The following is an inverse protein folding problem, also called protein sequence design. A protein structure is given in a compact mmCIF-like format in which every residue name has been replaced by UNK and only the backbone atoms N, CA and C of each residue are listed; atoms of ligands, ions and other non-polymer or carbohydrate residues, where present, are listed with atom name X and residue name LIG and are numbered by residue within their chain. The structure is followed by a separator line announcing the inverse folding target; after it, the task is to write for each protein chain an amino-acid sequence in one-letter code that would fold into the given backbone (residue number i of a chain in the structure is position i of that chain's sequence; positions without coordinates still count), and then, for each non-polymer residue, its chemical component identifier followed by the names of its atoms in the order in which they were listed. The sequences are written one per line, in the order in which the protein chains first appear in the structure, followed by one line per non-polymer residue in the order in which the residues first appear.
data_IF_420792603975
#
_entry.id   IF_420792603975
#
_cell.length_a   1.000
_cell.length_b   1.000
_cell.length_c   1.000
_cell.angle_alpha   90.00
_cell.angle_beta   90.00
_cell.angle_gamma   90.00
#
_symmetry.space_group_name_H-M   'P 1'
#
loop_
_entity.id
_entity.type
_entity.pdbx_description
1 polymer ?
#
# COMPACT_ATOMS: atom_id res chain seq x y z
N UNK A 1 -12.31 -23.13 -9.67
CA UNK A 1 -10.83 -22.67 -9.79
C UNK A 1 -10.55 -22.20 -8.99
N UNK A 2 -9.68 -22.36 -8.28
CA UNK A 2 -9.01 -21.54 -7.14
C UNK A 2 -7.73 -21.39 -7.95
N UNK A 3 -7.97 -19.99 -8.38
CA UNK A 3 -6.89 -18.89 -8.26
C UNK A 3 -5.52 -19.36 -7.38
N UNK A 4 -4.37 -19.86 -7.77
CA UNK A 4 -3.45 -19.74 -7.15
C UNK A 4 -2.72 -18.88 -6.51
N UNK A 5 -3.20 -17.95 -5.58
CA UNK A 5 -2.83 -16.77 -5.23
C UNK A 5 -1.03 -16.66 -4.89
N UNK A 6 -0.40 -16.22 -6.10
CA UNK A 6 1.50 -16.29 -5.26
C UNK A 6 1.37 -15.76 -3.61
N UNK A 7 1.87 -16.30 -2.96
CA UNK A 7 1.92 -15.44 -1.67
C UNK A 7 3.62 -15.14 -1.71
N UNK A 8 3.85 -14.15 -0.89
CA UNK A 8 5.31 -13.30 -0.76
C UNK A 8 5.34 -13.04 0.73
N UNK A 9 6.11 -13.65 1.53
CA UNK A 9 6.93 -13.49 3.08
C UNK A 9 6.25 -15.11 3.60
N UNK A 10 6.40 -14.98 4.79
CA UNK A 10 5.71 -15.63 5.87
C UNK A 10 4.43 -16.70 5.14
N UNK A 11 4.26 -17.81 5.58
CA UNK A 11 2.78 -18.52 5.42
C UNK A 11 1.95 -18.69 6.57
N UNK A 12 0.73 -17.27 6.36
CA UNK A 12 -0.37 -17.15 7.24
C UNK A 12 -1.53 -17.22 6.48
N UNK A 13 -2.03 -18.59 7.39
CA UNK A 13 -2.95 -19.25 7.22
C UNK A 13 -4.68 -17.75 6.76
N UNK A 14 -5.15 -18.26 6.11
CA UNK A 14 -6.60 -17.68 5.97
C UNK A 14 -7.26 -16.61 6.84
N UNK A 15 -7.81 -18.22 8.19
CA UNK A 15 -8.21 -17.58 9.63
C UNK A 15 -7.69 -16.64 9.94
N UNK A 16 -5.99 -16.20 9.87
CA UNK A 16 -5.32 -15.31 10.61
C UNK A 16 -5.38 -13.83 10.16
N UNK A 17 -6.27 -13.54 8.75
CA UNK A 17 -6.02 -12.37 8.29
C UNK A 17 -7.21 -11.73 8.79
N UNK A 18 -7.45 -10.50 8.82
CA UNK A 18 -8.04 -9.53 9.31
C UNK A 18 -8.29 -8.30 8.70
N UNK A 19 -9.37 -8.44 7.68
CA UNK A 19 -9.86 -7.63 6.44
C UNK A 19 -9.65 -6.08 7.34
N UNK A 20 -9.04 -4.86 6.75
CA UNK A 20 -9.64 -4.05 7.12
C UNK A 20 -10.32 -3.07 5.47
N UNK A 21 -9.74 -4.02 4.18
CA UNK A 21 -10.80 -3.27 3.41
C UNK A 21 -10.71 -4.69 2.26
N UNK A 22 -11.60 -5.22 1.94
CA UNK A 22 -11.63 -5.83 0.59
C UNK A 22 -12.98 -5.03 -0.37
N UNK A 23 -11.97 -4.83 -1.74
CA UNK A 23 -13.02 -4.21 -2.83
C UNK A 23 -14.07 -4.94 -2.87
N UNK A 24 -14.76 -4.15 -3.07
CA UNK A 24 -16.44 -4.52 -3.82
C UNK A 24 -16.89 -3.55 -5.23
N UNK A 25 -17.77 -3.73 -5.85
CA UNK A 25 -18.44 -3.39 -7.32
C UNK A 25 -18.95 -2.10 -6.61
N UNK A 26 -20.12 -2.75 -5.63
CA UNK A 26 -21.00 -1.23 -5.41
C UNK A 26 -20.76 -0.12 -4.10
N UNK A 27 -19.18 -0.21 -3.26
CA UNK A 27 -19.15 0.84 -2.54
C UNK A 27 -18.02 1.67 -3.28
N UNK A 28 -18.37 3.14 -3.39
CA UNK A 28 -16.74 3.71 -3.26
C UNK A 28 -15.26 3.68 -2.94
N UNK A 29 -14.42 3.57 -3.69
CA UNK A 29 -13.24 3.37 -2.75
C UNK A 29 -13.00 4.11 -1.57
N UNK A 30 -11.98 3.88 -0.69
CA UNK A 30 -11.89 4.61 0.70
C UNK A 30 -10.47 4.63 0.53
N UNK A 31 -9.84 4.64 -1.11
CA UNK A 31 -8.25 4.58 -1.05
C UNK A 31 -8.23 6.49 -1.60
N UNK A 32 -7.08 7.46 -0.89
CA UNK A 32 -7.07 8.25 -1.71
C UNK A 32 -5.64 8.38 -1.88
N UNK A 33 -6.23 9.87 -3.54
CA UNK A 33 -4.52 9.81 -4.53
C UNK A 33 -3.69 10.85 -3.66
N UNK A 34 -2.84 10.47 -3.42
CA UNK A 34 -1.48 11.95 -3.23
C UNK A 34 -0.17 11.84 -4.16
N UNK A 35 0.23 13.15 -4.84
CA UNK A 35 0.51 12.98 -5.81
C UNK A 35 2.02 14.29 -5.16
N UNK A 36 3.10 13.88 -5.95
CA UNK A 36 4.30 14.97 -5.66
C UNK A 36 3.75 16.63 -5.75
N UNK A 37 2.35 16.62 -6.79
CA UNK A 37 1.88 18.14 -6.87
C UNK A 37 1.94 18.83 -5.41
N UNK A 38 2.09 18.59 -4.68
CA UNK A 38 1.84 19.07 -3.13
C UNK A 38 2.89 19.49 -2.91
N UNK A 39 4.00 19.43 -3.66
CA UNK A 39 5.19 19.78 -3.71
C UNK A 39 5.90 20.26 -5.12
N UNK A 40 4.92 21.06 -5.55
CA UNK A 40 5.29 21.73 -7.25
C UNK A 40 6.09 20.73 -7.86
N UNK A 41 5.72 19.13 -7.84
CA UNK A 41 6.18 18.23 -9.00
C UNK A 41 4.83 17.64 -10.06
N UNK A 42 5.26 17.00 -11.10
CA UNK A 42 4.57 17.20 -12.44
C UNK A 42 3.67 15.75 -12.57
N UNK A 43 4.18 14.69 -11.19
CA UNK A 43 3.33 13.40 -11.39
C UNK A 43 1.52 13.26 -11.33
N UNK A 44 1.55 12.50 -12.17
CA UNK A 44 -0.14 12.32 -12.61
C UNK A 44 -0.72 10.81 -12.01
N UNK A 45 -1.69 10.69 -11.44
CA UNK A 45 -2.24 9.60 -11.16
C UNK A 45 -3.62 9.96 -11.03
N UNK A 46 -4.17 9.21 -11.49
CA UNK A 46 -5.83 9.05 -10.83
C UNK A 46 -6.05 7.74 -10.22
N UNK A 47 -7.15 7.55 -9.66
CA UNK A 47 -7.73 6.39 -8.80
C UNK A 47 -8.82 6.02 -9.30
N UNK A 48 -9.07 4.76 -9.74
CA UNK A 48 -10.41 4.14 -10.82
C UNK A 48 -10.59 2.42 -9.72
N UNK A 49 -11.88 2.08 -9.74
CA UNK A 49 -12.85 0.75 -9.61
C UNK A 49 -12.26 0.03 -10.89
N UNK A 50 -12.01 -1.33 -11.04
CA UNK A 50 -11.83 -2.15 -11.78
C UNK A 50 -12.17 -3.26 -11.77
N UNK A 51 -11.86 -4.39 -12.43
CA UNK A 51 -12.06 -5.89 -12.41
C UNK A 51 -10.47 -6.47 -13.03
N UNK A 52 -10.05 -7.20 -12.80
CA UNK A 52 -8.41 -8.28 -13.00
C UNK A 52 -8.47 -9.11 -12.43
N UNK A 53 -8.61 -10.16 -13.75
CA UNK A 53 -8.60 -11.54 -13.40
C UNK A 53 -9.81 -11.99 -12.43
N UNK A 54 -11.28 -11.19 -13.02
CA UNK A 54 -11.92 -12.09 -12.07
C UNK A 54 -12.69 -11.15 -10.29
N UNK A 55 -11.59 -10.24 -10.33
CA UNK A 55 -11.65 -9.67 -8.63
C UNK A 55 -11.57 -8.10 -8.63
N UNK A 56 -12.85 -7.81 -8.34
CA UNK A 56 -12.69 -5.93 -8.15
C UNK A 56 -11.47 -6.02 -7.45
N UNK A 57 -11.11 -4.61 -7.77
CA UNK A 57 -9.90 -3.57 -7.22
C UNK A 57 -9.68 -2.30 -7.28
N UNK A 58 -9.19 -1.53 -6.67
CA UNK A 58 -8.96 -0.12 -6.58
C UNK A 58 -7.60 0.28 -7.58
N UNK A 59 -7.62 0.61 -7.97
CA UNK A 59 -5.92 1.11 -9.27
C UNK A 59 -5.74 1.98 -9.17
N UNK A 60 -4.03 2.42 -9.24
CA UNK A 60 -3.55 3.34 -9.24
C UNK A 60 -2.65 3.67 -10.71
N UNK A 61 -3.34 4.58 -11.58
CA UNK A 61 -3.06 4.57 -12.90
C UNK A 61 -2.80 5.63 -12.95
N UNK A 62 -1.02 6.05 -14.08
CA UNK A 62 -0.73 7.02 -14.20
C UNK A 62 0.97 7.11 -14.63
N UNK A 63 1.30 8.60 -14.11
CA UNK A 63 3.11 8.76 -14.41
C UNK A 63 3.93 9.12 -13.46
N UNK A 64 4.86 8.50 -12.96
CA UNK A 64 5.58 9.48 -12.14
C UNK A 64 6.71 10.25 -12.90
N UNK A 65 7.08 11.40 -12.36
CA UNK A 65 8.17 12.11 -12.57
C UNK A 65 8.80 12.79 -12.38
N UNK A 66 10.24 12.40 -12.50
CA UNK A 66 11.21 13.30 -11.00
C UNK A 66 11.61 14.68 -11.31
N UNK A 67 10.60 15.96 -12.81
CA UNK A 67 10.87 16.98 -12.88
C UNK A 67 10.34 17.89 -11.57
N UNK A 68 10.93 18.90 -11.45
CA UNK A 68 10.53 19.50 -10.30
C UNK A 68 10.90 18.94 -8.72
N UNK A 69 12.08 18.34 -8.74
CA UNK A 69 12.03 17.57 -7.71
C UNK A 69 11.17 16.92 -7.20
N UNK A 70 10.35 16.48 -8.11
CA UNK A 70 8.64 15.66 -7.62
C UNK A 70 9.75 13.98 -7.78
N UNK A 71 8.59 13.02 -8.31
CA UNK A 71 9.17 11.64 -8.18
C UNK A 71 7.89 10.47 -7.76
N UNK A 72 7.18 11.12 -7.45
CA UNK A 72 5.68 9.96 -6.58
C UNK A 72 4.35 10.29 -6.74
N UNK A 73 3.55 9.33 -6.72
CA UNK A 73 2.18 9.50 -6.67
C UNK A 73 1.94 7.73 -5.64
N UNK A 74 1.01 8.21 -4.91
CA UNK A 74 0.56 7.43 -4.16
C UNK A 74 -0.82 7.22 -4.23
N UNK A 75 -1.84 5.78 -3.37
CA UNK A 75 -2.77 5.56 -2.94
C UNK A 75 -2.87 5.16 -1.35
N UNK A 76 -3.76 6.06 -0.83
CA UNK A 76 -3.33 6.01 0.45
C UNK A 76 -4.89 5.48 1.42
N UNK A 77 -4.56 4.96 2.39
CA UNK A 77 -5.35 4.13 3.23
C UNK A 77 -5.59 4.56 4.90
N UNK A 78 -6.92 5.19 5.12
CA UNK A 78 -6.63 5.57 6.46
C UNK A 78 -7.09 4.59 7.80
N UNK A 79 -6.59 4.21 8.55
CA UNK A 79 -6.70 3.52 9.84
C UNK A 79 -7.33 4.38 10.78
N UNK A 80 -8.37 3.79 11.68
CA UNK A 80 -9.13 4.19 12.38
C UNK A 80 -8.66 3.24 13.91
N UNK A 81 -7.86 4.22 14.56
CA UNK A 81 -7.54 4.00 16.00
C UNK A 81 -8.17 2.35 16.75
N UNK A 82 -9.34 2.38 16.83
CA UNK A 82 -10.11 1.36 17.27
C UNK A 82 -10.20 0.17 16.11
N UNK A 83 -9.65 0.01 14.94
CA UNK A 83 -9.20 -1.17 14.26
C UNK A 83 -7.89 -1.84 14.49
N UNK A 84 -6.82 -1.03 15.58
CA UNK A 84 -5.52 -0.95 15.73
C UNK A 84 -5.73 -2.22 17.30
N UNK A 85 -4.46 -3.23 17.27
CA UNK A 85 -4.26 -4.41 18.17
C UNK A 85 -2.92 -4.97 18.42
N UNK A 86 -2.50 -4.73 19.83
CA UNK A 86 -1.20 -4.90 19.93
C UNK A 86 -1.45 -6.51 19.50
N UNK A 87 -1.69 -7.31 19.57
CA UNK A 87 -1.25 -8.91 18.84
C UNK A 87 -1.87 -8.72 17.78
N UNK A 88 -1.56 -7.92 16.64
CA UNK A 88 -1.33 -7.87 15.01
C UNK A 88 0.29 -7.54 15.39
N UNK A 89 0.56 -8.46 14.24
CA UNK A 89 1.88 -8.93 13.32
C UNK A 89 2.57 -8.50 12.77
N UNK A 90 1.75 -7.84 12.17
CA UNK A 90 2.24 -7.40 10.65
C UNK A 90 0.90 -6.96 9.42
N UNK A 91 1.30 -6.76 8.23
CA UNK A 91 0.41 -6.20 7.16
C UNK A 91 0.19 -7.49 6.39
N UNK A 92 -1.01 -7.30 6.04
CA UNK A 92 -1.19 -8.03 4.78
C UNK A 92 -1.68 -7.30 3.67
N UNK A 93 -1.47 -7.55 2.06
CA UNK A 93 -2.45 -6.62 1.40
C UNK A 93 -1.99 -7.45 0.20
N UNK A 94 -3.25 -7.36 -0.93
CA UNK A 94 -3.38 -8.35 -2.28
C UNK A 94 -3.09 -7.55 -3.20
N UNK A 95 -2.31 -7.34 -4.08
CA UNK A 95 -2.09 -6.35 -5.14
C UNK A 95 -1.51 -7.29 -6.75
N UNK A 96 -1.84 -6.13 -7.65
CA UNK A 96 -1.37 -6.73 -8.67
C UNK A 96 -1.35 -5.59 -9.70
N UNK A 97 0.18 -5.59 -10.24
CA UNK A 97 1.11 -4.31 -10.88
C UNK A 97 1.40 -4.99 -12.39
N UNK A 98 2.62 -3.78 -12.91
CA UNK A 98 2.55 -3.93 -14.31
C UNK A 98 4.38 -4.09 -13.76
N UNK A 99 4.88 -4.86 -12.91
CA UNK A 99 6.19 -5.70 -12.83
C UNK A 99 7.04 -4.20 -12.71
N UNK A 100 6.89 -3.83 -11.97
CA UNK A 100 7.45 -2.87 -10.98
C UNK A 100 7.51 -2.48 -9.88
N UNK A 101 9.09 -2.14 -8.89
CA UNK A 101 8.81 -2.20 -7.41
C UNK A 101 8.06 -0.98 -6.62
N UNK A 102 7.26 -1.15 -5.95
CA UNK A 102 6.26 0.04 -5.18
C UNK A 102 6.75 -0.06 -3.75
N UNK A 103 6.41 0.35 -3.35
CA UNK A 103 7.05 1.01 -1.83
C UNK A 103 5.60 0.89 -0.88
N UNK A 104 5.82 -0.09 0.30
CA UNK A 104 4.53 -0.06 0.79
C UNK A 104 4.99 1.06 1.93
N UNK A 105 4.33 2.44 2.16
CA UNK A 105 4.68 3.83 3.14
C UNK A 105 3.45 3.17 4.66
N UNK A 106 3.98 3.30 5.37
CA UNK A 106 3.48 3.44 6.90
C UNK A 106 3.82 4.26 7.63
N UNK A 107 2.60 5.00 7.91
CA UNK A 107 2.93 6.25 9.57
C UNK A 107 2.02 5.79 10.68
N UNK A 108 2.64 6.64 11.37
CA UNK A 108 2.21 6.28 12.95
C UNK A 108 1.98 7.40 13.00
N UNK A 109 1.49 7.97 15.01
CA UNK A 109 1.30 9.59 15.33
C UNK A 109 2.80 9.86 15.70
N UNK A 110 3.29 8.96 16.11
CA UNK A 110 5.02 9.60 16.23
C UNK A 110 5.54 10.59 15.46
N UNK A 111 5.48 10.37 13.96
CA UNK A 111 5.90 10.84 12.56
C UNK A 111 5.52 12.03 13.13
N UNK A 112 6.07 13.48 12.48
CA UNK A 112 5.72 14.69 12.32
C UNK A 112 5.90 15.11 10.85
N UNK A 113 6.67 14.91 10.15
CA UNK A 113 6.91 15.21 8.59
C UNK A 113 6.40 13.93 7.82
N UNK A 114 5.75 15.40 6.36
CA UNK A 114 5.31 14.02 5.89
C UNK A 114 6.43 13.28 4.69
N UNK A 115 7.34 13.57 5.16
CA UNK A 115 8.33 12.87 4.49
C UNK A 115 9.43 11.53 5.33
N UNK A 116 8.78 11.23 6.58
CA UNK A 116 9.06 10.68 7.53
C UNK A 116 8.07 9.19 7.11
N UNK A 117 8.68 8.04 7.35
CA UNK A 117 7.49 7.03 7.08
C UNK A 117 8.38 5.60 8.01
N UNK A 118 7.43 4.11 8.00
CA UNK A 118 8.27 3.11 7.78
C UNK A 118 7.84 2.51 6.69
N UNK A 119 9.06 1.94 6.01
CA UNK A 119 8.32 1.69 4.55
C UNK A 119 9.20 -0.07 3.92
N UNK A 120 8.74 -0.58 3.25
CA UNK A 120 9.23 -1.66 2.86
C UNK A 120 9.22 -1.91 1.38
N UNK A 121 10.02 -2.29 0.29
CA UNK A 121 9.83 -2.46 -1.32
C UNK A 121 9.29 -3.64 -1.84
N UNK A 122 7.79 -4.00 -2.07
CA UNK A 122 7.61 -4.71 -3.10
C UNK A 122 7.15 -5.03 -4.93
N UNK A 123 7.83 -6.26 -5.02
CA UNK A 123 8.06 -6.18 -6.47
C UNK A 123 6.78 -6.94 -7.03
N UNK A 124 5.88 -5.90 -7.64
CA UNK A 124 4.18 -6.57 -8.30
C UNK A 124 4.36 -6.58 -9.38
N UNK A 125 4.07 -8.01 -9.94
CA UNK A 125 4.00 -8.69 -11.29
C UNK A 125 2.89 -8.57 -11.78
N UNK A 126 2.49 -8.48 -12.74
CA UNK A 126 0.76 -8.77 -13.51
C UNK A 126 0.22 -9.72 -13.08
N UNK A 127 -0.16 -10.22 -11.78
CA UNK A 127 -0.58 -11.35 -10.65
C UNK A 127 -0.85 -11.14 -9.48
N UNK A 128 -2.34 -11.43 -9.17
CA UNK A 128 -2.66 -11.49 -7.71
C UNK A 128 -1.64 -12.16 -6.78
N UNK A 129 -1.13 -11.42 -6.14
CA UNK A 129 0.27 -11.64 -4.82
C UNK A 129 -0.37 -11.21 -3.42
N UNK A 130 -0.40 -11.75 -2.86
CA UNK A 130 -0.52 -11.92 -1.21
C UNK A 130 0.86 -11.47 -0.89
N UNK A 131 1.05 -10.46 -0.33
CA UNK A 131 2.45 -9.72 0.50
C UNK A 131 1.94 -9.81 1.92
N UNK A 132 2.89 -10.40 2.91
CA UNK A 132 2.85 -10.44 4.11
C UNK A 132 4.45 -9.84 4.52
N UNK A 133 3.59 -8.85 5.16
CA UNK A 133 4.85 -8.22 6.00
C UNK A 133 4.96 -7.46 6.99
N UNK A 134 5.76 -8.52 7.96
CA UNK A 134 6.17 -8.59 9.38
C UNK A 134 6.57 -6.80 10.10
N UNK A 135 5.85 -6.42 10.95
CA UNK A 135 6.35 -5.33 11.46
C UNK A 135 7.77 -4.83 11.10
N UNK A 136 8.77 -6.15 11.40
CA UNK A 136 9.98 -5.99 11.73
C UNK A 136 10.87 -5.75 10.26
N UNK A 137 9.68 -5.76 9.28
CA UNK A 137 10.82 -5.66 7.81
C UNK A 137 10.23 -4.35 7.56
N UNK A 138 9.55 -3.70 7.92
CA UNK A 138 9.51 -2.26 7.88
C UNK A 138 10.73 -1.28 8.36
N UNK A 139 11.35 -0.23 7.63
CA UNK A 139 12.68 0.30 7.95
C UNK A 139 12.00 2.01 8.18
N UNK A 140 12.48 2.12 9.14
CA UNK A 140 12.58 3.78 9.52
C UNK A 140 12.84 4.56 8.41
N UNK A 141 12.49 5.59 8.10
CA UNK A 141 13.17 6.55 6.88
C UNK A 141 12.72 7.80 7.31
N UNK A 142 14.02 8.56 7.66
CA UNK A 142 13.92 9.61 7.86
C UNK A 142 12.75 10.27 9.46
N UNK A 143 13.49 8.95 10.26
CA UNK A 143 13.16 9.18 11.52
C UNK A 143 13.63 8.11 12.59
N UNK A 144 14.18 8.22 13.80
CA UNK A 144 14.52 7.60 14.90
C UNK A 144 13.36 6.47 15.89
N UNK A 145 12.19 7.46 15.14
CA UNK A 145 11.15 6.86 15.73
C UNK A 145 11.30 5.31 15.66
N UNK A 146 10.91 3.96 16.51
CA UNK A 146 10.41 2.77 16.75
C UNK A 146 8.89 2.74 16.30
N UNK A 147 8.54 2.14 14.82
CA UNK A 147 7.10 1.47 14.98
C UNK A 147 6.25 0.70 16.41
N UNK A 148 5.16 1.59 16.77
CA UNK A 148 4.13 0.98 17.76
C UNK A 148 2.92 0.94 17.10
N UNK A 149 2.77 -0.69 16.41
CA UNK A 149 1.80 -1.09 15.72
C UNK A 149 0.52 -0.82 16.12
N UNK A 150 0.08 -0.01 17.60
CA UNK A 150 -1.13 0.70 18.05
C UNK A 150 -1.36 2.04 17.73
N UNK A 151 -0.02 2.71 17.45
CA UNK A 151 -0.13 4.10 16.61
C UNK A 151 -0.14 4.31 15.31
N UNK A 152 -0.15 3.06 14.08
CA UNK A 152 -0.80 3.06 12.73
C UNK A 152 -1.72 4.04 12.49
N UNK A 153 -1.43 5.40 11.77
CA UNK A 153 -2.12 6.31 11.40
C UNK A 153 -3.06 6.03 9.40
N UNK A 154 -2.07 5.26 8.73
CA UNK A 154 -2.30 4.86 7.40
C UNK A 154 -1.27 4.01 6.52
N UNK A 155 -1.68 3.59 5.74
CA UNK A 155 -1.00 2.69 4.82
C UNK A 155 -0.89 3.20 3.49
N UNK A 156 -0.05 3.26 2.91
CA UNK A 156 -0.16 3.68 1.44
C UNK A 156 0.81 2.94 0.44
N UNK A 157 0.32 2.75 -1.21
CA UNK A 157 0.98 1.82 -1.63
C UNK A 157 1.59 3.10 -2.70
N UNK A 158 3.17 3.53 -2.79
CA UNK A 158 3.73 4.60 -3.70
C UNK A 158 4.80 3.91 -4.57
N UNK A 159 4.18 4.63 -5.65
CA UNK A 159 5.28 4.74 -6.81
C UNK A 159 5.97 5.48 -6.70
N UNK A 160 7.71 5.49 -6.72
CA UNK A 160 8.12 6.69 -6.21
C UNK A 160 10.09 6.35 -6.33
N UNK A 161 10.70 7.21 -7.21
CA UNK A 161 12.21 6.90 -6.83
C UNK A 161 12.85 7.23 -8.44
N UNK A 162 11.52 6.69 -9.37
CA UNK A 162 12.04 6.44 -10.87
C UNK A 162 10.91 7.06 -11.58
N UNK A 163 10.92 7.19 -13.08
CA UNK A 163 10.32 8.02 -13.50
C UNK A 163 9.29 6.42 -14.81
N UNK A 164 8.14 5.96 -14.69
CA UNK A 164 7.90 5.03 -15.73
C UNK A 164 6.13 5.16 -15.22
N UNK A 165 5.46 4.48 -15.80
CA UNK A 165 3.90 4.23 -15.84
C UNK A 165 3.88 3.48 -14.59
N UNK A 166 2.51 4.15 -13.79
CA UNK A 166 2.01 3.43 -12.67
C UNK A 166 0.62 2.68 -13.21
N UNK A 167 0.78 1.38 -13.03
CA UNK A 167 -0.26 0.45 -12.90
C UNK A 167 -0.53 -1.03 -11.64
N UNK A 168 -1.21 0.19 -10.65
CA UNK A 168 -1.13 -0.64 -9.57
C UNK A 168 -2.47 -1.08 -8.74
N UNK A 169 -2.81 -2.35 -8.52
CA UNK A 169 -4.28 -2.69 -7.73
C UNK A 169 -4.23 -3.20 -6.81
N UNK A 170 -5.10 -2.56 -5.74
CA UNK A 170 -5.85 -3.24 -4.38
C UNK A 170 -6.64 -4.15 -4.47
N UNK A 171 -7.06 -5.43 -4.13
CA UNK A 171 -8.24 -6.14 -3.72
C UNK A 171 -8.69 -6.35 -2.17
N UNK A 172 -7.35 -6.31 -1.83
CA UNK A 172 -7.65 -6.76 -0.17
C UNK A 172 -6.14 -6.14 0.50
N UNK A 173 -6.70 -5.69 1.97
CA UNK A 173 -5.60 -4.82 3.14
C UNK A 173 -6.07 -5.40 4.39
N UNK A 174 -5.11 -5.71 5.22
CA UNK A 174 -5.44 -5.86 6.27
C UNK A 174 -4.06 -6.51 7.49
N UNK A 175 -4.64 -6.66 8.61
CA UNK A 175 -3.47 -6.89 9.29
C UNK A 175 -3.63 -8.59 9.56
N UNK A 176 -2.44 -8.92 10.65
CA UNK A 176 -2.54 -10.47 10.37
C UNK A 176 -1.85 -10.79 11.86
N UNK A 177 -2.92 -12.16 13.03
CA UNK A 177 -2.04 -12.71 14.10
C UNK A 177 -1.10 -13.63 14.26
#
# INVERSE_FOLDING_TARGET
MHENLKIQGPNVPEEQLIDLYRSTQDQPSPWMVISDQVMGGVSRAVLQQDVRHNSNCSCLIGRTSLDNNGGFVQMKFDIARDQLRAEYRGIFIELYGNSHDYNLHVKTTQLSRPWQSFRCSLSVEPQWTRFIVPYEQLSAHRTDAKLQPTDITSVAIVAIGTEFDVDICVRRLGFYL
#
